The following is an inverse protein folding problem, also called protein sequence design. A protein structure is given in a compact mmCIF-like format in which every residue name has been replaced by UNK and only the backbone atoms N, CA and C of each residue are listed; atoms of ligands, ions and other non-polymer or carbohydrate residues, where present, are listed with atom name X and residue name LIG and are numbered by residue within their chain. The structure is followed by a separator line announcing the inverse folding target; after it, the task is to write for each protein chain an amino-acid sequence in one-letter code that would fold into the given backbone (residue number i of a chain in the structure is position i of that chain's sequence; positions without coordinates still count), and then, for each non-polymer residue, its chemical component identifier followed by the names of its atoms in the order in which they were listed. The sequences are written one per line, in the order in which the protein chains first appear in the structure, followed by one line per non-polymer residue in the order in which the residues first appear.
data_IF_958970938934
#
_entry.id   IF_958970938934
#
_cell.length_a   1.000
_cell.length_b   1.000
_cell.length_c   1.000
_cell.angle_alpha   90.00
_cell.angle_beta   90.00
_cell.angle_gamma   90.00
#
_symmetry.space_group_name_H-M   'P 1'
#
loop_
_entity.id
_entity.type
_entity.pdbx_description
1 polymer ?
#
# COMPACT_ATOMS: atom_id res chain seq x y z
N UNK A 1 -65.12 -4.41 -40.02
CA UNK A 1 -64.94 -5.19 -39.28
C UNK A 1 -63.26 -5.29 -38.46
N UNK A 2 -62.98 -4.36 -37.36
CA UNK A 2 -63.59 -4.38 -36.34
C UNK A 2 -62.52 -3.22 -35.38
N UNK A 3 -63.48 -1.92 -34.88
CA UNK A 3 -63.05 -1.16 -33.73
C UNK A 3 -62.77 -1.69 -32.89
N UNK A 4 -61.51 -1.16 -32.12
CA UNK A 4 -61.45 -1.98 -30.61
C UNK A 4 -59.81 -0.51 -29.82
N UNK A 5 -60.55 0.12 -29.80
CA UNK A 5 -59.87 0.93 -28.65
C UNK A 5 -60.42 0.17 -26.77
N UNK A 6 -59.89 0.64 -26.13
CA UNK A 6 -60.28 1.14 -24.62
C UNK A 6 -59.30 1.39 -23.99
N UNK A 7 -58.53 2.47 -23.37
CA UNK A 7 -59.59 3.32 -22.26
C UNK A 7 -58.44 2.90 -21.17
N UNK A 8 -57.79 3.69 -20.94
CA UNK A 8 -57.03 4.25 -19.60
C UNK A 8 -58.03 4.83 -18.17
N UNK A 9 -57.77 4.08 -17.16
CA UNK A 9 -58.46 4.13 -15.62
C UNK A 9 -57.15 4.29 -14.93
N UNK A 10 -57.20 5.19 -14.22
CA UNK A 10 -56.76 5.76 -13.10
C UNK A 10 -56.96 4.68 -11.98
N UNK A 11 -56.30 4.62 -10.79
CA UNK A 11 -56.01 5.89 -9.50
C UNK A 11 -54.78 5.21 -8.73
N UNK A 12 -54.96 5.88 -7.30
CA UNK A 12 -53.49 7.00 -6.99
C UNK A 12 -52.73 6.00 -5.75
N UNK A 13 -51.46 7.03 -5.30
CA UNK A 13 -51.25 7.15 -4.02
C UNK A 13 -50.82 8.35 -3.69
N UNK A 14 -51.20 9.42 -3.26
CA UNK A 14 -50.30 11.11 -2.79
C UNK A 14 -50.18 10.11 -0.98
N UNK A 15 -48.83 10.65 -1.13
CA UNK A 15 -48.44 11.22 0.34
C UNK A 15 -47.43 12.18 0.23
N UNK A 16 -47.29 13.84 0.21
CA UNK A 16 -46.76 14.57 0.00
C UNK A 16 -45.55 15.07 1.13
N UNK A 17 -44.66 15.62 1.24
CA UNK A 17 -44.36 16.86 2.10
C UNK A 17 -43.59 17.88 1.32
N UNK A 18 -43.74 19.09 2.07
CA UNK A 18 -43.77 20.34 1.92
C UNK A 18 -42.10 20.32 2.09
N UNK A 19 -41.74 21.78 1.02
CA UNK A 19 -40.48 22.63 1.58
C UNK A 19 -40.83 23.55 0.69
N UNK A 20 -41.50 24.65 0.79
CA UNK A 20 -41.58 26.04 0.65
C UNK A 20 -40.16 26.26 0.37
N UNK A 21 -40.38 27.26 -0.78
CA UNK A 21 -38.88 28.02 -1.33
C UNK A 21 -38.83 29.83 -0.39
N UNK A 22 -38.29 30.00 -0.43
CA UNK A 22 -37.94 31.74 0.77
C UNK A 22 -36.33 31.96 0.22
N UNK A 23 -36.58 33.12 -1.08
CA UNK A 23 -35.53 34.22 -1.11
C UNK A 23 -35.31 34.67 0.46
N UNK A 24 -33.89 35.16 0.31
CA UNK A 24 -33.33 36.36 0.75
C UNK A 24 -31.70 36.43 0.97
N UNK A 25 -31.13 36.94 -0.33
CA UNK A 25 -30.68 38.48 -0.30
C UNK A 25 -29.86 38.71 1.46
N UNK A 26 -28.27 38.88 1.17
CA UNK A 26 -27.38 40.11 1.44
C UNK A 26 -27.29 39.35 2.92
N UNK A 27 -25.68 39.34 2.76
CA UNK A 27 -24.85 40.53 3.65
C UNK A 27 -22.69 40.09 3.24
N UNK A 28 -22.66 40.92 2.95
CA UNK A 28 -21.14 40.53 3.02
C UNK A 28 -20.59 40.69 4.29
N UNK A 29 -19.45 39.80 4.74
CA UNK A 29 -18.30 39.55 5.76
C UNK A 29 -17.56 39.05 5.27
N UNK A 30 -16.18 39.93 4.52
CA UNK A 30 -14.84 38.95 4.38
C UNK A 30 -14.38 38.78 5.93
N UNK A 31 -14.27 37.85 5.67
CA UNK A 31 -13.58 36.96 7.21
C UNK A 31 -12.61 36.04 6.88
N UNK A 32 -11.56 36.28 6.33
CA UNK A 32 -10.37 35.07 6.51
C UNK A 32 -9.97 34.76 7.82
N UNK A 33 -10.57 33.55 8.10
CA UNK A 33 -10.35 32.74 9.03
C UNK A 33 -9.50 31.63 8.98
N UNK A 34 -7.98 31.72 8.44
CA UNK A 34 -7.18 31.23 8.35
C UNK A 34 -7.02 30.57 9.63
N UNK A 35 -7.40 29.34 9.82
CA UNK A 35 -7.31 28.43 11.23
C UNK A 35 -5.98 28.00 10.99
N UNK A 36 -4.92 28.98 11.65
CA UNK A 36 -3.48 28.41 11.53
C UNK A 36 -3.54 27.12 12.52
N UNK A 37 -3.45 25.52 11.50
CA UNK A 37 -3.28 24.43 12.56
C UNK A 37 -1.88 24.71 13.04
N UNK A 38 -1.84 25.04 14.51
CA UNK A 38 -0.57 24.55 15.09
C UNK A 38 -0.02 22.91 15.17
N UNK A 39 0.66 23.19 13.90
CA UNK A 39 1.46 21.31 13.96
C UNK A 39 1.95 21.92 14.94
N UNK A 40 1.55 20.78 16.31
CA UNK A 40 3.02 20.84 17.30
C UNK A 40 3.45 19.85 17.37
N UNK A 41 4.99 20.64 16.81
CA UNK A 41 5.83 19.50 16.52
C UNK A 41 6.32 18.43 17.47
N UNK A 42 5.68 17.57 17.41
CA UNK A 42 6.55 16.36 18.22
C UNK A 42 7.60 16.25 18.63
N UNK A 43 8.33 16.66 19.68
CA UNK A 43 9.67 16.60 20.03
C UNK A 43 10.15 15.12 19.71
N UNK A 44 11.31 15.43 19.17
CA UNK A 44 12.15 14.05 18.94
C UNK A 44 12.38 13.38 20.18
N UNK A 45 12.13 12.58 20.89
CA UNK A 45 12.25 11.72 21.41
C UNK A 45 13.18 10.91 21.55
N UNK A 46 14.32 11.78 21.37
CA UNK A 46 16.06 11.06 21.68
C UNK A 46 16.05 9.54 21.94
N UNK A 47 15.52 8.35 21.68
CA UNK A 47 16.15 7.24 21.85
C UNK A 47 17.09 6.82 21.08
N UNK A 48 18.15 6.85 21.57
CA UNK A 48 18.95 5.91 20.69
C UNK A 48 18.62 5.14 20.31
N UNK A 49 17.74 4.92 18.70
CA UNK A 49 17.56 3.73 18.19
C UNK A 49 18.77 3.25 17.34
N UNK A 50 18.82 1.96 17.72
CA UNK A 50 20.17 1.17 16.79
C UNK A 50 19.90 1.13 15.81
N UNK A 51 21.12 1.88 14.93
CA UNK A 51 21.59 1.59 13.77
C UNK A 51 21.19 0.61 13.14
N UNK A 52 21.10 0.38 12.07
CA UNK A 52 21.27 -1.63 11.78
C UNK A 52 21.64 -1.63 9.97
N UNK A 53 22.84 -1.72 10.24
CA UNK A 53 23.46 -1.83 8.92
C UNK A 53 22.95 -2.85 7.79
N UNK A 54 23.15 -2.98 6.58
CA UNK A 54 23.06 -4.25 5.88
C UNK A 54 23.81 -5.60 5.72
N UNK A 55 24.76 -4.89 6.06
CA UNK A 55 26.40 -5.67 6.28
C UNK A 55 26.31 -6.13 7.03
N UNK A 56 25.28 -6.14 8.65
CA UNK A 56 25.53 -6.85 10.13
C UNK A 56 24.01 -7.81 9.66
N UNK A 57 23.78 -8.01 8.87
CA UNK A 57 22.45 -9.01 8.43
C UNK A 57 23.18 -10.35 7.70
N UNK A 58 22.74 -11.35 8.51
CA UNK A 58 23.42 -12.85 7.61
C UNK A 58 22.34 -12.93 6.72
N UNK A 59 22.84 -13.36 5.74
CA UNK A 59 22.32 -14.05 4.65
C UNK A 59 21.39 -15.33 4.85
N UNK A 60 20.39 -14.67 4.25
CA UNK A 60 19.47 -16.42 4.33
C UNK A 60 18.85 -16.51 3.00
N UNK A 61 19.07 -18.00 2.80
CA UNK A 61 18.63 -18.53 1.38
C UNK A 61 16.92 -18.80 1.50
N UNK A 62 16.45 -18.95 -0.15
CA UNK A 62 15.19 -19.72 0.08
C UNK A 62 14.88 -20.38 0.51
N UNK A 63 15.51 -21.78 1.01
CA UNK A 63 15.19 -22.91 1.54
C UNK A 63 15.57 -23.05 2.70
N UNK A 64 16.38 -22.03 3.15
CA UNK A 64 16.71 -21.87 5.44
C UNK A 64 15.57 -21.06 5.24
N UNK A 65 14.65 -20.38 4.73
CA UNK A 65 12.85 -19.53 4.72
C UNK A 65 11.62 -20.80 4.65
N UNK A 66 12.01 -21.40 4.13
CA UNK A 66 10.58 -22.47 3.58
C UNK A 66 11.24 -23.44 4.90
N UNK A 67 12.16 -24.09 5.26
CA UNK A 67 12.17 -24.78 6.44
C UNK A 67 12.04 -24.28 7.55
N UNK A 68 11.79 -22.77 7.83
CA UNK A 68 11.51 -22.37 9.09
C UNK A 68 10.23 -21.46 8.63
N UNK A 69 9.44 -21.26 8.70
CA UNK A 69 7.93 -20.47 8.10
C UNK A 69 7.87 -19.66 9.06
N UNK A 70 6.78 -20.26 10.33
CA UNK A 70 6.97 -19.40 11.42
C UNK A 70 7.47 -18.67 12.30
N UNK A 71 9.43 -18.63 12.04
CA UNK A 71 10.16 -18.08 12.40
C UNK A 71 10.23 -16.67 12.00
N UNK A 72 9.81 -16.63 10.38
CA UNK A 72 9.78 -15.31 9.44
C UNK A 72 8.67 -14.47 9.27
N UNK A 73 7.21 -15.42 9.47
CA UNK A 73 6.18 -14.59 9.71
C UNK A 73 5.73 -13.95 10.61
N UNK A 74 6.68 -12.99 10.70
CA UNK A 74 6.97 -11.91 11.62
C UNK A 74 6.43 -10.21 10.89
N UNK A 75 6.56 -9.39 11.40
CA UNK A 75 6.86 -8.05 11.15
C UNK A 75 8.22 -7.55 10.77
N UNK A 76 8.55 -7.34 9.78
CA UNK A 76 10.50 -6.87 10.13
C UNK A 76 10.33 -6.11 8.28
N UNK A 77 12.03 -5.67 8.30
CA UNK A 77 12.33 -5.17 6.63
C UNK A 77 13.57 -6.31 6.23
N UNK A 78 13.41 -6.56 5.30
CA UNK A 78 14.14 -7.23 3.78
C UNK A 78 14.23 -6.56 3.31
N UNK A 79 15.82 -7.26 2.79
CA UNK A 79 16.53 -7.29 1.20
C UNK A 79 16.78 -7.75 0.53
N UNK A 80 16.71 -8.19 -0.74
CA UNK A 80 16.14 -9.16 -1.84
C UNK A 80 17.69 -8.59 -2.42
N UNK A 81 18.71 -10.02 -3.00
CA UNK A 81 19.71 -9.88 -3.52
C UNK A 81 19.99 -11.01 -4.73
N UNK A 82 19.87 -10.94 -5.80
CA UNK A 82 20.58 -11.65 -6.86
C UNK A 82 21.91 -12.75 -6.71
N UNK A 83 22.21 -13.77 -7.40
CA UNK A 83 23.11 -14.69 -7.67
C UNK A 83 24.91 -13.54 -7.49
N UNK A 84 24.72 -12.46 -7.40
CA UNK A 84 25.91 -11.46 -8.00
C UNK A 84 26.33 -10.33 -6.42
N UNK A 85 25.29 -10.76 -5.11
CA UNK A 85 25.26 -10.03 -3.99
C UNK A 85 24.68 -8.96 -4.34
N UNK A 86 23.81 -8.56 -5.27
CA UNK A 86 23.38 -7.27 -5.91
C UNK A 86 21.98 -6.53 -5.45
N UNK A 87 21.72 -5.77 -4.69
CA UNK A 87 20.90 -5.78 -4.28
C UNK A 87 19.76 -5.11 -5.07
N UNK A 88 18.65 -6.32 -5.08
CA UNK A 88 17.62 -6.05 -6.16
C UNK A 88 16.69 -5.08 -5.40
N UNK A 89 15.99 -5.41 -4.69
CA UNK A 89 14.89 -4.95 -3.58
C UNK A 89 15.19 -4.67 -2.30
N UNK A 90 14.18 -3.82 -1.60
CA UNK A 90 14.24 -3.93 -0.25
C UNK A 90 12.59 -3.14 0.49
N UNK A 91 12.18 -3.89 1.35
CA UNK A 91 10.98 -3.61 1.74
C UNK A 91 10.50 -4.22 3.22
N UNK A 92 9.63 -3.56 3.36
CA UNK A 92 9.03 -4.09 4.92
C UNK A 92 7.82 -5.00 4.99
N UNK A 93 7.07 -5.41 5.75
CA UNK A 93 5.65 -6.15 5.69
C UNK A 93 6.06 -6.73 7.05
N UNK A 94 4.66 -6.79 7.57
CA UNK A 94 3.89 -7.38 8.80
C UNK A 94 3.86 -8.82 8.91
N UNK A 95 4.34 -9.76 7.89
CA UNK A 95 4.59 -11.09 7.48
C UNK A 95 5.44 -11.04 6.38
N UNK A 96 7.24 -10.89 6.31
CA UNK A 96 7.82 -11.22 5.64
C UNK A 96 8.31 -12.41 4.92
N UNK A 97 7.85 -13.42 5.72
CA UNK A 97 7.44 -14.90 5.03
C UNK A 97 7.01 -14.65 3.66
N UNK A 98 5.30 -14.27 3.98
CA UNK A 98 4.53 -14.26 2.89
C UNK A 98 5.27 -13.33 1.78
N UNK A 99 5.71 -12.47 2.18
CA UNK A 99 5.78 -11.60 0.91
C UNK A 99 7.08 -12.14 0.21
N UNK A 100 8.19 -12.59 0.93
CA UNK A 100 9.67 -13.11 0.18
C UNK A 100 9.08 -14.32 -0.40
N UNK A 101 7.86 -14.97 -0.18
CA UNK A 101 7.60 -16.36 -1.29
C UNK A 101 7.01 -15.23 -2.87
N UNK A 102 6.05 -14.57 -2.48
CA UNK A 102 5.67 -13.74 -3.21
C UNK A 102 7.12 -13.36 -4.23
N UNK A 103 8.02 -12.71 -3.84
CA UNK A 103 9.05 -12.49 -4.66
C UNK A 103 9.74 -13.53 -5.23
N UNK A 104 9.55 -14.66 -4.75
CA UNK A 104 10.76 -15.67 -5.25
C UNK A 104 9.78 -16.36 -6.23
N UNK A 105 8.35 -16.05 -6.21
CA UNK A 105 7.55 -16.47 -7.41
C UNK A 105 7.88 -15.80 -8.46
N UNK A 106 7.76 -14.29 -8.44
CA UNK A 106 7.51 -13.20 -9.29
C UNK A 106 9.00 -13.08 -10.05
N UNK A 107 10.08 -13.29 -9.40
CA UNK A 107 11.17 -12.64 -9.92
C UNK A 107 12.28 -13.64 -9.49
N UNK A 108 12.34 -15.22 -9.73
CA UNK A 108 13.22 -16.50 -9.26
C UNK A 108 14.69 -15.87 -9.45
N UNK A 109 14.66 -15.78 -10.76
CA UNK A 109 16.18 -15.11 -11.25
C UNK A 109 17.14 -14.03 -10.22
N UNK A 110 16.13 -12.91 -9.41
CA UNK A 110 16.72 -12.36 -8.84
C UNK A 110 16.88 -12.12 -7.47
N UNK A 111 16.57 -13.41 -7.20
CA UNK A 111 15.80 -13.73 -5.74
C UNK A 111 16.55 -14.76 -5.21
N UNK A 112 17.69 -14.88 -4.82
CA UNK A 112 18.67 -16.02 -4.47
C UNK A 112 18.57 -15.88 -2.92
N UNK A 113 19.38 -14.56 -2.27
CA UNK A 113 19.62 -14.35 -1.13
C UNK A 113 18.93 -13.67 -0.06
N UNK A 114 18.77 -13.52 1.02
CA UNK A 114 18.14 -12.42 1.29
C UNK A 114 18.47 -11.82 3.00
N UNK A 115 18.45 -10.27 3.03
CA UNK A 115 19.12 -10.26 4.81
C UNK A 115 17.91 -9.36 5.16
N UNK A 116 17.34 -10.23 6.61
CA UNK A 116 16.29 -9.72 7.09
C UNK A 116 16.28 -9.11 8.49
N UNK A 117 15.85 -8.09 8.53
CA UNK A 117 15.59 -7.68 10.46
C UNK A 117 14.20 -7.67 10.88
N UNK A 118 14.72 -8.35 12.06
CA UNK A 118 13.46 -8.26 13.16
C UNK A 118 13.15 -7.82 13.83
N UNK A 119 12.58 -6.64 14.53
CA UNK A 119 12.80 -5.93 15.63
C UNK A 119 12.13 -6.62 16.88
N UNK A 120 12.65 -6.59 18.26
CA UNK A 120 12.42 -7.29 19.31
C UNK A 120 10.82 -7.45 19.89
N UNK A 121 10.57 -8.54 19.96
CA UNK A 121 9.10 -9.23 20.11
C UNK A 121 8.20 -7.97 21.28
N UNK A 122 9.25 -6.93 22.09
CA UNK A 122 8.78 -6.25 23.33
C UNK A 122 8.98 -4.96 22.78
N UNK A 123 9.12 -5.33 21.44
CA UNK A 123 9.84 -3.68 20.90
C UNK A 123 8.11 -3.48 20.23
N UNK A 124 7.43 -2.02 21.00
CA UNK A 124 6.53 -1.37 19.40
C UNK A 124 7.24 -0.72 18.41
N UNK A 125 7.21 -1.82 16.95
CA UNK A 125 7.26 -1.43 15.58
C UNK A 125 6.68 0.27 15.05
N UNK A 126 6.83 1.15 14.53
CA UNK A 126 5.90 2.10 13.85
C UNK A 126 6.68 1.71 12.49
N UNK A 127 5.67 1.89 11.30
CA UNK A 127 6.04 1.24 10.05
C UNK A 127 6.88 2.71 10.27
N UNK A 128 6.79 4.18 10.62
CA UNK A 128 8.30 4.69 10.19
C UNK A 128 9.71 4.33 10.54
N UNK A 129 9.49 3.39 11.27
CA UNK A 129 10.55 3.12 12.15
C UNK A 129 11.84 2.01 10.78
N UNK A 130 10.83 1.14 10.24
CA UNK A 130 11.03 0.22 9.39
C UNK A 130 11.32 1.03 8.42
N UNK A 131 10.52 2.18 7.51
CA UNK A 131 11.28 3.03 6.44
C UNK A 131 12.56 3.60 7.00
N UNK A 132 12.51 4.23 8.14
CA UNK A 132 14.23 4.09 8.22
C UNK A 132 15.15 3.49 7.83
N UNK A 133 14.80 1.96 8.66
CA UNK A 133 16.30 1.34 7.97
C UNK A 133 16.13 0.67 6.59
N UNK A 134 15.01 1.56 5.78
CA UNK A 134 15.13 1.01 4.49
C UNK A 134 16.42 1.86 4.11
N UNK A 135 15.33 3.22 3.96
CA UNK A 135 16.29 4.70 3.52
C UNK A 135 18.03 4.20 3.85
N UNK A 136 18.18 4.09 5.42
CA UNK A 136 19.73 3.41 5.67
C UNK A 136 20.37 3.02 4.73
N UNK A 137 19.48 1.26 4.40
CA UNK A 137 19.99 0.62 3.51
C UNK A 137 20.49 0.85 2.07
N UNK A 138 19.45 1.94 2.12
CA UNK A 138 19.75 2.49 0.26
C UNK A 138 20.86 3.81 -0.03
N UNK A 139 21.03 4.26 1.48
CA UNK A 139 21.52 4.92 1.53
C UNK A 139 23.06 3.90 1.65
N UNK A 140 22.95 2.80 2.13
CA UNK A 140 24.38 2.40 2.48
C UNK A 140 25.19 1.77 1.58
N UNK A 141 24.09 1.41 0.49
CA UNK A 141 24.46 0.59 -0.79
C UNK A 141 24.78 1.58 -1.93
N UNK A 142 24.49 2.92 -1.60
CA UNK A 142 24.96 4.14 -2.53
C UNK A 142 23.76 4.02 -3.81
N UNK A 143 22.99 3.17 -4.07
CA UNK A 143 22.23 3.05 -5.47
C UNK A 143 20.51 2.55 -4.64
N UNK A 144 19.62 3.06 -5.68
CA UNK A 144 18.31 2.73 -5.28
C UNK A 144 17.83 1.56 -6.23
N UNK A 145 17.79 0.14 -5.49
CA UNK A 145 17.57 -0.80 -6.48
C UNK A 145 16.17 -0.76 -7.33
N UNK A 146 16.58 -1.53 -8.72
CA UNK A 146 15.38 -1.20 -9.67
C UNK A 146 14.04 -1.76 -9.71
N UNK A 147 14.14 -2.51 -8.71
CA UNK A 147 13.04 -3.45 -8.13
C UNK A 147 12.22 -1.85 -6.71
N UNK A 148 12.36 -1.26 -6.81
CA UNK A 148 11.77 -0.04 -5.80
C UNK A 148 11.45 1.01 -6.94
N UNK A 149 12.08 0.94 -8.06
CA UNK A 149 11.58 2.51 -8.27
C UNK A 149 10.56 1.63 -10.02
N UNK A 150 11.61 1.86 -11.03
CA UNK A 150 10.98 1.21 -12.78
C UNK A 150 10.40 0.06 -12.58
N UNK A 151 10.82 -0.81 -11.81
CA UNK A 151 10.66 -1.99 -12.05
C UNK A 151 9.74 -2.65 -10.85
N UNK A 152 9.07 -1.74 -9.63
CA UNK A 152 8.31 -2.28 -8.99
C UNK A 152 6.81 -3.08 -9.15
N UNK A 153 6.15 -2.66 -10.00
CA UNK A 153 5.65 -3.33 -10.63
C UNK A 153 5.36 -4.70 -10.53
N UNK A 154 6.67 -5.30 -11.00
CA UNK A 154 7.28 -6.93 -11.31
C UNK A 154 7.87 -7.15 -9.92
N UNK A 155 7.09 -6.42 -8.95
CA UNK A 155 7.66 -7.48 -7.79
C UNK A 155 6.25 -6.92 -6.48
N UNK A 156 5.54 -6.09 -6.74
CA UNK A 156 4.04 -6.21 -6.10
C UNK A 156 3.06 -6.56 -6.68
N UNK A 157 2.83 -6.66 -7.90
CA UNK A 157 1.95 -7.12 -8.20
C UNK A 157 1.87 -8.16 -9.32
N UNK A 158 1.24 -9.32 -8.48
CA UNK A 158 1.44 -10.59 -9.24
C UNK A 158 0.36 -10.85 -11.01
N UNK A 159 0.71 -10.86 -11.74
CA UNK A 159 -0.14 -10.91 -13.17
C UNK A 159 -1.26 -11.29 -13.36
N UNK A 160 -1.69 -11.91 -12.05
CA UNK A 160 -3.38 -12.40 -11.68
C UNK A 160 -4.26 -10.95 -11.31
N UNK A 161 -3.67 -10.50 -10.56
CA UNK A 161 -4.28 -9.40 -10.00
C UNK A 161 -4.92 -8.02 -10.91
N UNK A 162 -3.98 -7.52 -11.72
CA UNK A 162 -4.37 -6.97 -13.16
C UNK A 162 -5.92 -6.82 -13.60
N UNK A 163 -6.51 -6.33 -13.37
CA UNK A 163 -7.95 -6.05 -13.71
C UNK A 163 -7.79 -6.20 -15.20
N UNK A 164 -8.63 -7.32 -15.75
CA UNK A 164 -9.06 -7.26 -16.64
C UNK A 164 -9.89 -6.04 -17.47
N UNK A 165 -9.21 -5.47 -18.95
CA UNK A 165 -9.32 -4.31 -19.20
C UNK A 165 -11.09 -4.25 -19.36
N UNK A 166 -11.71 -3.43 -18.48
CA UNK A 166 -13.32 -3.45 -18.49
C UNK A 166 -13.63 -3.01 -19.91
N UNK A 167 -14.04 -4.10 -20.74
CA UNK A 167 -14.87 -3.87 -21.63
C UNK A 167 -16.40 -3.09 -21.55
N UNK A 168 -16.43 -1.66 -22.00
CA UNK A 168 -17.74 -1.06 -22.21
C UNK A 168 -18.82 -1.72 -22.96
N UNK A 169 -19.07 -2.99 -22.52
CA UNK A 169 -20.17 -3.76 -23.18
C UNK A 169 -21.41 -2.40 -23.67
N UNK A 170 -21.05 -1.53 -24.58
CA UNK A 170 -22.48 -0.59 -24.58
C UNK A 170 -21.99 0.05 -26.17
N UNK A 171 -22.21 -0.88 -27.30
CA UNK A 171 -21.96 -0.47 -28.68
C UNK A 171 -22.30 -1.69 -29.49
N UNK A 172 -24.40 -2.08 -29.38
CA UNK A 172 -24.87 -3.16 -29.84
C UNK A 172 -26.85 -2.87 -29.66
N UNK A 173 -26.76 -1.22 -30.34
CA UNK A 173 -28.40 -1.39 -30.81
C UNK A 173 -28.24 -0.62 -32.01
#
# INVERSE_FOLDING_TARGET
MTTLGFVGLRIPFDTGRDSRTKKSQRRRASGSCRRRVKVEMRGEVGGSRKKIFLSDLEPVSLEALNNRPLQYARVGAYAVFDGADELRYVGYSRNVFAKLRLHAVLQPQACVTFRLYFPAADQDVSPQDLENVLDMWIVQNGKIPSGNTTERELWESPAWNSKPPVRCASCFF
#
